data_IF_719101883920
#
_entry.id   IF_719101883920
#
_cell.length_a   1.000
_cell.length_b   1.000
_cell.length_c   1.000
_cell.angle_alpha   90.00
_cell.angle_beta   90.00
_cell.angle_gamma   90.00
#
_symmetry.space_group_name_H-M   'P 1'
#
loop_
_entity.id
_entity.type
_entity.pdbx_description
1 polymer ?
#
# COMPACT_ATOMS: atom_id res chain seq x y z
N UNK A 1 21.11 23.82 7.51
CA UNK A 1 21.11 22.17 6.44
C UNK A 1 21.84 21.34 7.71
N UNK A 2 22.28 21.46 8.56
CA UNK A 2 22.98 20.60 9.80
C UNK A 2 22.53 20.45 10.92
N UNK A 3 22.17 20.73 11.04
CA UNK A 3 21.06 21.29 12.55
C UNK A 3 19.90 20.45 12.54
N UNK A 4 19.37 20.38 11.42
CA UNK A 4 18.00 19.47 11.03
C UNK A 4 18.68 18.29 10.81
N UNK A 5 19.47 18.12 10.27
CA UNK A 5 19.70 16.44 10.15
C UNK A 5 20.06 16.00 11.59
N UNK A 6 20.46 16.51 12.45
CA UNK A 6 20.98 16.09 13.77
C UNK A 6 19.34 15.89 14.48
N UNK A 7 18.75 16.89 13.99
CA UNK A 7 17.47 16.92 14.68
C UNK A 7 16.20 15.79 14.04
N UNK A 8 16.73 15.05 12.47
CA UNK A 8 16.09 14.20 12.35
C UNK A 8 16.59 12.79 12.62
N UNK A 9 18.25 12.44 12.98
CA UNK A 9 18.61 11.42 13.34
C UNK A 9 18.19 11.05 14.55
N UNK A 10 18.12 12.08 15.41
CA UNK A 10 17.76 11.60 16.69
C UNK A 10 16.32 11.65 16.83
N UNK A 11 15.71 12.23 16.29
CA UNK A 11 13.71 11.78 15.84
C UNK A 11 14.01 10.18 15.42
N UNK A 12 14.75 9.77 14.81
CA UNK A 12 14.52 8.63 14.21
C UNK A 12 15.14 7.75 14.93
N UNK A 13 16.22 7.77 15.75
CA UNK A 13 16.52 6.86 16.44
C UNK A 13 15.57 6.70 17.84
N UNK A 14 14.81 7.87 18.21
CA UNK A 14 13.95 7.53 19.28
C UNK A 14 12.69 7.15 18.35
N UNK A 15 11.93 7.37 17.23
CA UNK A 15 10.72 6.28 16.60
C UNK A 15 11.52 4.89 16.78
N UNK A 16 12.68 4.43 16.51
CA UNK A 16 12.77 2.81 16.53
C UNK A 16 13.57 2.55 17.55
N UNK A 17 13.03 3.21 18.86
CA UNK A 17 13.44 2.09 19.80
C UNK A 17 14.98 2.15 20.89
N UNK A 18 15.71 2.81 19.49
CA UNK A 18 16.98 2.34 19.41
C UNK A 18 18.47 3.91 19.70
N UNK A 19 19.13 3.28 21.14
CA UNK A 19 20.31 4.57 21.73
C UNK A 19 21.16 4.37 20.22
N UNK A 20 21.89 5.90 19.95
CA UNK A 20 23.66 5.68 19.31
C UNK A 20 24.64 4.57 19.90
N UNK A 21 24.78 3.97 19.02
CA UNK A 21 26.20 2.36 19.59
C UNK A 21 27.56 2.80 18.82
N UNK A 22 27.40 3.36 17.97
CA UNK A 22 28.41 3.67 16.94
C UNK A 22 29.83 4.44 17.58
N UNK A 23 30.85 3.99 17.32
CA UNK A 23 32.13 4.88 17.45
C UNK A 23 32.49 5.89 16.68
N UNK A 24 31.57 5.79 15.29
CA UNK A 24 31.92 7.02 14.19
C UNK A 24 30.83 8.15 14.65
N UNK A 25 29.89 8.37 15.41
CA UNK A 25 29.01 9.28 16.30
C UNK A 25 29.00 9.39 17.70
N UNK A 26 30.37 9.51 18.43
CA UNK A 26 29.91 9.68 19.26
C UNK A 26 29.77 10.88 19.98
N UNK A 27 29.93 12.01 19.14
CA UNK A 27 29.04 13.36 19.85
C UNK A 27 27.82 13.10 19.68
N UNK A 28 26.42 12.05 19.34
CA UNK A 28 25.53 11.70 19.43
C UNK A 28 25.15 10.89 21.21
N UNK A 29 26.42 9.99 20.78
CA UNK A 29 26.09 9.18 22.81
C UNK A 29 25.67 10.12 23.40
N UNK A 30 25.98 11.36 23.70
CA UNK A 30 25.49 12.79 24.79
C UNK A 30 24.07 12.50 24.67
N UNK A 31 23.22 12.21 23.54
CA UNK A 31 22.07 12.97 23.29
C UNK A 31 20.92 11.16 23.71
N UNK A 32 21.67 10.21 24.15
CA UNK A 32 21.22 9.05 24.41
C UNK A 32 20.55 8.81 25.83
N UNK A 33 20.97 9.89 26.87
CA UNK A 33 19.49 9.87 27.97
C UNK A 33 18.61 10.97 27.48
N UNK A 34 18.24 11.56 26.81
CA UNK A 34 17.29 12.36 26.14
C UNK A 34 16.71 11.27 25.32
N UNK A 35 16.89 10.28 24.52
CA UNK A 35 16.30 9.50 23.64
C UNK A 35 15.68 8.40 24.98
N UNK A 36 16.66 7.60 25.73
CA UNK A 36 15.79 6.76 26.27
C UNK A 36 14.79 6.75 27.26
N UNK A 37 15.20 8.89 27.79
CA UNK A 37 14.12 9.16 28.68
C UNK A 37 12.42 9.47 27.76
N UNK A 38 12.80 9.15 26.46
CA UNK A 38 11.33 9.84 25.80
C UNK A 38 10.82 8.10 25.14
N UNK A 39 11.63 7.57 24.94
CA UNK A 39 10.95 6.17 24.68
C UNK A 39 9.23 5.96 24.44
N UNK A 40 9.08 5.59 25.75
CA UNK A 40 7.52 5.75 26.05
C UNK A 40 6.52 6.95 25.69
N UNK A 41 7.03 7.88 25.72
CA UNK A 41 6.24 8.86 25.23
C UNK A 41 6.13 8.57 23.51
N UNK A 42 7.00 8.72 22.54
CA UNK A 42 6.98 7.83 21.69
C UNK A 42 6.32 7.03 21.51
N UNK A 43 6.50 5.61 22.06
CA UNK A 43 4.98 4.52 22.36
C UNK A 43 3.52 4.87 22.17
N UNK A 44 3.45 5.27 23.43
CA UNK A 44 2.26 6.49 23.56
C UNK A 44 1.86 6.72 22.36
N UNK A 45 2.56 7.59 21.69
CA UNK A 45 2.43 8.86 20.60
C UNK A 45 1.86 8.11 19.54
N UNK A 46 2.39 6.96 19.15
CA UNK A 46 2.20 5.49 17.96
C UNK A 46 0.71 5.20 17.87
N UNK A 47 0.44 4.76 19.24
CA UNK A 47 -0.39 3.87 20.02
C UNK A 47 -1.38 4.71 19.69
N UNK A 48 -1.70 6.23 19.91
CA UNK A 48 -2.74 6.96 19.61
C UNK A 48 -2.97 7.00 18.19
N UNK A 49 -2.11 6.66 16.93
CA UNK A 49 -2.33 7.00 15.90
C UNK A 49 -2.53 5.23 15.09
N UNK A 50 -2.38 4.54 15.79
CA UNK A 50 -3.01 3.13 15.67
C UNK A 50 -4.13 2.47 15.93
N UNK A 51 -4.72 3.06 17.00
CA UNK A 51 -5.80 2.70 17.65
C UNK A 51 -6.96 3.37 17.27
N UNK A 52 -6.79 3.50 15.78
CA UNK A 52 -7.94 3.22 14.34
C UNK A 52 -8.83 2.26 14.47
N UNK A 53 -9.82 2.79 15.09
CA UNK A 53 -11.60 2.02 15.02
C UNK A 53 -11.56 1.81 13.53
N UNK A 54 -11.43 0.39 12.68
CA UNK A 54 -11.57 0.23 11.44
C UNK A 54 -13.03 1.52 11.39
N UNK A 55 -12.79 1.81 10.08
CA UNK A 55 -13.69 2.92 9.29
C UNK A 55 -15.16 2.59 9.29
N UNK A 56 -16.04 2.79 9.49
CA UNK A 56 -17.54 2.71 9.40
C UNK A 56 -17.18 2.48 7.81
N UNK A 57 -18.17 1.25 7.19
CA UNK A 57 -17.77 0.73 5.97
C UNK A 57 -18.45 1.79 5.23
N UNK A 58 -17.34 2.48 3.95
CA UNK A 58 -18.00 3.58 3.38
C UNK A 58 -19.29 2.88 2.21
N UNK A 59 -20.18 3.76 2.11
CA UNK A 59 -21.24 3.67 1.01
C UNK A 59 -20.80 3.24 0.13
N UNK A 60 -20.84 2.59 -1.01
CA UNK A 60 -20.44 1.62 -2.33
C UNK A 60 -20.24 2.66 -3.51
N UNK A 61 -20.12 3.84 -3.15
CA UNK A 61 -20.14 4.71 -4.07
C UNK A 61 -19.48 6.06 -4.59
N UNK A 62 -18.19 4.85 -5.54
CA UNK A 62 -16.67 4.97 -5.97
C UNK A 62 -17.51 5.61 -7.49
N UNK A 63 -17.55 6.82 -8.12
CA UNK A 63 -18.12 6.89 -9.38
C UNK A 63 -16.30 7.06 -9.41
N UNK A 64 -16.15 5.71 -10.04
CA UNK A 64 -14.38 5.05 -10.45
C UNK A 64 -14.20 6.12 -12.00
N UNK A 65 -13.36 7.69 -11.47
CA UNK A 65 -13.09 8.20 -12.57
C UNK A 65 -12.60 7.34 -13.58
N UNK A 66 -13.02 7.32 -14.62
CA UNK A 66 -12.44 6.72 -16.15
C UNK A 66 -11.06 6.52 -16.20
N UNK A 67 -10.16 7.41 -16.07
CA UNK A 67 -8.83 6.96 -15.90
C UNK A 67 -8.70 5.89 -15.36
N UNK A 68 -8.90 6.13 -14.36
CA UNK A 68 -7.92 4.40 -13.89
C UNK A 68 -8.55 3.16 -13.98
N UNK A 69 -9.54 3.12 -14.84
CA UNK A 69 -10.52 1.86 -14.95
C UNK A 69 -9.69 1.20 -16.30
N UNK A 70 -9.23 1.87 -17.29
CA UNK A 70 -8.27 1.42 -18.43
C UNK A 70 -6.79 1.02 -17.80
N UNK A 71 -6.47 1.53 -17.07
CA UNK A 71 -5.39 1.51 -17.00
C UNK A 71 -5.37 -0.21 -15.55
N UNK A 72 -6.41 -0.11 -14.68
CA UNK A 72 -6.90 -0.93 -14.07
C UNK A 72 -7.12 -2.76 -14.41
N UNK A 73 -8.06 -2.66 -15.90
CA UNK A 73 -8.44 -3.14 -16.72
C UNK A 73 -7.03 -3.35 -17.75
N UNK A 74 -6.01 -2.96 -17.85
CA UNK A 74 -4.74 -3.04 -18.50
C UNK A 74 -3.73 -4.11 -17.57
N UNK A 75 -3.92 -3.60 -16.05
CA UNK A 75 -2.98 -4.69 -15.27
C UNK A 75 -3.87 -5.89 -15.07
N UNK A 76 -5.03 -5.97 -14.58
CA UNK A 76 -6.05 -7.43 -14.42
C UNK A 76 -5.52 -8.37 -15.90
N UNK A 77 -5.60 -8.04 -17.19
CA UNK A 77 -4.93 -8.71 -18.42
C UNK A 77 -3.86 -9.26 -18.03
N UNK A 78 -2.95 -8.54 -18.14
CA UNK A 78 -1.58 -8.75 -18.05
C UNK A 78 -0.93 -10.01 -16.98
N UNK A 79 -2.27 -10.14 -15.90
CA UNK A 79 -1.93 -10.63 -15.03
C UNK A 79 -2.83 -12.07 -15.00
N UNK A 80 -3.65 -12.00 -15.72
CA UNK A 80 -4.85 -12.85 -15.38
C UNK A 80 -4.86 -13.84 -15.24
N UNK A 81 -3.28 -14.74 -16.25
CA UNK A 81 -3.47 -16.33 -16.03
C UNK A 81 -2.70 -16.50 -14.48
N UNK A 82 -1.55 -15.59 -13.99
CA UNK A 82 -1.26 -15.76 -12.31
C UNK A 82 -2.52 -15.81 -11.70
N UNK A 83 -3.40 -15.11 -11.80
CA UNK A 83 -4.47 -14.72 -10.82
C UNK A 83 -5.52 -16.25 -10.56
N UNK A 84 -5.86 -16.31 -12.20
CA UNK A 84 -6.57 -17.28 -11.79
C UNK A 84 -5.62 -19.13 -11.58
N UNK A 85 -4.90 -19.29 -11.77
CA UNK A 85 -4.08 -19.96 -11.14
C UNK A 85 -3.55 -20.27 -8.98
N UNK A 86 -3.84 -18.68 -8.74
CA UNK A 86 -4.07 -18.42 -7.94
C UNK A 86 -5.15 -18.62 -6.77
N UNK A 87 -6.50 -18.18 -7.58
CA UNK A 87 -7.32 -18.17 -7.01
C UNK A 87 -8.12 -20.08 -7.47
N UNK A 88 -8.08 -20.54 -7.77
CA UNK A 88 -8.08 -22.38 -8.59
C UNK A 88 -7.61 -22.56 -7.26
N UNK A 89 -5.89 -22.33 -6.76
CA UNK A 89 -5.63 -22.98 -5.28
C UNK A 89 -5.86 -22.46 -3.82
N UNK A 90 -6.73 -21.23 -4.53
CA UNK A 90 -6.73 -20.77 -3.11
C UNK A 90 -8.08 -21.30 -2.76
N UNK A 91 -9.00 -21.90 -3.57
CA UNK A 91 -10.74 -22.17 -2.92
C UNK A 91 -11.23 -20.86 -2.57
N UNK A 92 -11.09 -19.27 -2.89
CA UNK A 92 -12.09 -18.28 -2.95
C UNK A 92 -13.11 -18.13 -4.06
N UNK A 93 -14.15 -17.54 -3.47
CA UNK A 93 -15.09 -16.90 -4.75
C UNK A 93 -15.28 -17.55 -5.66
N UNK A 94 -15.83 -18.38 -6.39
CA UNK A 94 -16.28 -18.70 -7.36
C UNK A 94 -16.80 -17.39 -8.48
N UNK A 95 -17.49 -16.71 -7.70
CA UNK A 95 -18.04 -15.33 -8.38
C UNK A 95 -17.03 -14.41 -8.97
N UNK A 96 -15.95 -14.53 -8.12
CA UNK A 96 -14.53 -13.67 -8.35
C UNK A 96 -14.13 -14.17 -9.93
N UNK A 97 -14.25 -15.25 -9.70
CA UNK A 97 -13.52 -16.28 -10.82
C UNK A 97 -14.28 -15.77 -12.27
N UNK A 98 -15.84 -16.31 -11.84
CA UNK A 98 -16.49 -15.89 -13.28
C UNK A 98 -16.95 -14.28 -13.85
N UNK A 99 -16.47 -13.32 -13.24
CA UNK A 99 -16.35 -12.19 -12.73
C UNK A 99 -15.39 -11.48 -13.55
N UNK A 100 -14.33 -11.87 -13.45
CA UNK A 100 -12.46 -12.09 -14.14
C UNK A 100 -12.66 -12.55 -15.70
N UNK A 101 -13.47 -13.79 -15.75
CA UNK A 101 -13.48 -14.68 -17.24
C UNK A 101 -14.55 -13.49 -18.05
N UNK A 102 -15.67 -13.28 -16.85
CA UNK A 102 -16.59 -12.32 -18.03
C UNK A 102 -15.93 -10.62 -18.53
N UNK A 103 -15.03 -10.33 -17.73
CA UNK A 103 -14.23 -9.42 -18.20
C UNK A 103 -13.37 -9.89 -19.37
N UNK A 104 -12.83 -10.68 -19.28
CA UNK A 104 -11.52 -11.43 -20.22
C UNK A 104 -13.12 -11.35 -21.46
N UNK A 105 -13.76 -11.91 -21.74
CA UNK A 105 -14.83 -12.67 -22.60
C UNK A 105 -15.26 -11.30 -23.38
N UNK A 106 -15.74 -10.17 -22.50
CA UNK A 106 -15.97 -9.37 -23.20
C UNK A 106 -14.76 -7.74 -23.52
N UNK A 107 -13.25 -8.31 -23.43
CA UNK A 107 -12.18 -7.77 -24.19
C UNK A 107 -12.06 -8.46 -25.65
N UNK A 108 -12.12 -9.70 -26.02
CA UNK A 108 -12.35 -10.23 -26.98
C UNK A 108 -13.48 -9.80 -27.70
N UNK A 109 -14.65 -9.68 -27.26
CA UNK A 109 -15.94 -9.10 -28.18
C UNK A 109 -15.53 -7.79 -28.32
N UNK A 110 -14.63 -7.23 -27.51
CA UNK A 110 -14.44 -5.67 -27.94
C UNK A 110 -13.46 -5.23 -28.96
N UNK A 111 -12.40 -6.08 -29.28
CA UNK A 111 -11.18 -6.40 -30.19
C UNK A 111 -11.85 -6.80 -31.33
N UNK A 112 -12.54 -8.14 -31.21
CA UNK A 112 -13.04 -8.26 -32.63
C UNK A 112 -14.46 -7.36 -33.07
N UNK A 113 -15.14 -6.12 -32.63
CA UNK A 113 -15.76 -4.99 -32.72
C UNK A 113 -14.93 -3.84 -33.42
N UNK A 114 -14.18 -3.82 -32.72
CA UNK A 114 -13.08 -2.78 -33.44
C UNK A 114 -12.17 -3.63 -35.18
N UNK A 115 -12.38 -5.15 -34.57
CA UNK A 115 -11.62 -5.23 -36.20
C UNK A 115 -12.16 -5.41 -36.76
N UNK A 116 -13.97 -5.56 -36.76
CA UNK A 116 -15.15 -5.44 -37.64
C UNK A 116 -15.25 -4.65 -37.97
N UNK A 117 -14.56 -3.16 -37.72
CA UNK A 117 -15.14 -1.57 -37.58
C UNK A 117 -16.91 -1.33 -37.17
N UNK A 118 -17.30 -1.88 -36.47
CA UNK A 118 -18.23 -1.73 -35.70
C UNK A 118 -18.41 -1.01 -34.36
N UNK A 119 -17.22 -0.70 -33.95
CA UNK A 119 -17.15 0.20 -32.57
C UNK A 119 -16.31 1.28 -33.56
N UNK A 120 -16.57 2.69 -32.84
CA UNK A 120 -16.18 3.80 -33.26
C UNK A 120 -15.29 4.19 -31.67
#
# INVERSE_FOLDING_TARGET
RRPLTLLCKVLQSLANNVVFNNAKEDYLLTLNPFISANFSRSEEFFSHFVSITPPPPEPRTKILRGLGLSDLHGLLIKNLEPLMSYFNKAKVLQDGLDFMQAIADLEVAYEDGQAAGLVV
#
